data_IF_046561871439
#
_entry.id   IF_046561871439
#
_cell.length_a   1.000
_cell.length_b   1.000
_cell.length_c   1.000
_cell.angle_alpha   90.00
_cell.angle_beta   90.00
_cell.angle_gamma   90.00
#
_symmetry.space_group_name_H-M   'P 1'
#
loop_
_entity.id
_entity.type
_entity.pdbx_description
1 polymer ?
#
# COMPACT_ATOMS: atom_id res chain seq x y z
N UNK A 1 -23.56 16.69 2.27
CA UNK A 1 -22.80 15.11 2.76
C UNK A 1 -22.58 14.69 1.79
N UNK A 2 -21.61 14.03 0.95
CA UNK A 2 -21.31 12.69 0.52
C UNK A 2 -22.13 11.41 1.00
N UNK A 3 -22.71 10.62 0.52
CA UNK A 3 -22.93 9.52 0.62
C UNK A 3 -22.16 8.50 -0.15
N UNK A 4 -21.68 7.66 1.07
CA UNK A 4 -20.35 6.68 0.43
C UNK A 4 -21.69 5.43 1.09
N UNK A 5 -21.30 3.89 0.46
CA UNK A 5 -21.84 2.64 0.68
C UNK A 5 -19.86 2.13 0.45
N UNK A 6 -19.78 1.14 1.46
CA UNK A 6 -18.41 0.93 1.61
C UNK A 6 -18.78 -1.17 1.47
N UNK A 7 -18.23 -1.77 0.43
CA UNK A 7 -18.38 -2.84 -0.22
C UNK A 7 -16.85 -3.52 0.17
N UNK A 8 -16.55 -4.31 1.45
CA UNK A 8 -15.62 -5.03 1.81
C UNK A 8 -15.83 -4.94 3.98
N UNK A 9 -15.28 -5.65 4.06
CA UNK A 9 -15.22 -6.09 5.92
C UNK A 9 -13.29 -6.25 6.02
N UNK A 10 -12.54 -6.25 5.25
CA UNK A 10 -11.43 -6.27 5.44
C UNK A 10 -10.39 -4.95 6.04
N UNK A 11 -9.03 -5.40 6.38
CA UNK A 11 -8.07 -4.39 6.99
C UNK A 11 -8.55 -2.71 6.07
N UNK A 12 -8.15 -2.83 4.96
CA UNK A 12 -8.68 -1.47 4.41
C UNK A 12 -9.80 -0.60 4.51
N UNK A 13 -10.94 -1.96 4.41
CA UNK A 13 -11.98 -1.26 4.82
C UNK A 13 -13.11 -0.72 6.13
N UNK A 14 -11.70 -1.57 7.02
CA UNK A 14 -12.49 -1.32 8.48
C UNK A 14 -11.55 0.35 8.78
N UNK A 15 -10.35 0.58 8.13
CA UNK A 15 -9.86 1.34 8.65
C UNK A 15 -10.71 2.84 7.44
N UNK A 16 -10.38 2.44 6.36
CA UNK A 16 -11.39 3.06 5.34
C UNK A 16 -13.05 4.03 6.34
N UNK A 17 -13.93 2.98 7.15
CA UNK A 17 -14.84 2.92 7.52
C UNK A 17 -14.77 4.38 8.91
N UNK A 18 -13.80 3.34 9.90
CA UNK A 18 -13.41 4.56 10.89
C UNK A 18 -12.85 6.01 10.64
N UNK A 19 -11.97 6.01 9.29
CA UNK A 19 -11.58 7.43 8.91
C UNK A 19 -12.78 8.26 8.30
N UNK A 20 -13.78 7.87 7.74
CA UNK A 20 -14.56 8.63 7.43
C UNK A 20 -15.95 8.77 8.41
N UNK A 21 -15.99 7.89 8.80
CA UNK A 21 -16.82 8.36 10.87
C UNK A 21 -16.52 9.01 11.20
N UNK A 22 -15.33 9.57 11.16
CA UNK A 22 -14.91 11.08 11.94
C UNK A 22 -14.91 12.25 11.08
N UNK A 23 -15.32 11.94 9.74
CA UNK A 23 -15.92 13.22 8.70
C UNK A 23 -17.10 13.85 8.94
N UNK A 24 -16.84 15.26 8.76
CA UNK A 24 -17.80 15.76 8.72
C UNK A 24 -18.37 16.35 7.31
N UNK A 25 -18.00 15.71 6.62
CA UNK A 25 -18.63 15.72 4.80
C UNK A 25 -18.60 14.26 4.31
N UNK A 26 -18.31 13.46 4.74
CA UNK A 26 -18.69 11.85 4.26
C UNK A 26 -19.49 11.14 5.01
N UNK A 27 -20.50 10.46 4.83
CA UNK A 27 -21.14 9.74 5.68
C UNK A 27 -20.83 8.14 4.81
N UNK A 28 -20.63 7.55 5.86
CA UNK A 28 -21.14 5.70 5.43
C UNK A 28 -22.63 5.34 5.56
N UNK A 29 -23.01 5.03 4.52
CA UNK A 29 -24.67 5.01 4.76
C UNK A 29 -25.14 3.28 4.59
N UNK A 30 -24.09 2.68 4.04
CA UNK A 30 -24.33 1.05 4.61
C UNK A 30 -23.03 0.71 4.47
N UNK A 31 -22.64 -0.94 5.10
CA UNK A 31 -21.70 -1.72 4.68
C UNK A 31 -21.81 -3.23 3.83
N UNK A 32 -21.44 -3.56 2.77
CA UNK A 32 -21.82 -4.81 2.49
C UNK A 32 -20.89 -5.65 2.33
N UNK A 33 -21.20 -6.89 2.70
CA UNK A 33 -20.17 -8.15 2.58
C UNK A 33 -20.63 -9.18 2.10
N UNK A 34 -20.05 -10.14 1.65
CA UNK A 34 -20.41 -11.10 1.03
C UNK A 34 -20.61 -12.13 2.16
N UNK A 35 -20.21 -12.16 3.47
CA UNK A 35 -20.57 -13.35 4.54
C UNK A 35 -21.08 -11.84 5.90
N UNK A 36 -21.88 -12.52 6.63
CA UNK A 36 -22.23 -11.95 7.93
C UNK A 36 -20.80 -11.77 9.16
N UNK A 37 -20.20 -12.65 8.79
CA UNK A 37 -19.00 -12.49 10.13
C UNK A 37 -18.67 -11.41 9.81
N UNK A 38 -17.96 -10.65 8.86
CA UNK A 38 -17.40 -9.34 8.69
C UNK A 38 -17.78 -8.27 8.60
N UNK A 39 -19.29 -8.35 9.13
CA UNK A 39 -20.21 -7.18 9.31
C UNK A 39 -20.50 -6.74 11.12
N UNK A 40 -20.02 -7.72 11.87
CA UNK A 40 -19.97 -7.07 12.98
C UNK A 40 -19.48 -6.01 13.43
N UNK A 41 -18.55 -5.52 13.32
CA UNK A 41 -17.75 -4.07 13.14
C UNK A 41 -18.73 -3.31 13.50
N UNK A 42 -19.44 -3.16 12.10
CA UNK A 42 -20.00 -2.00 11.54
C UNK A 42 -21.32 -1.81 11.47
N UNK A 43 -22.37 -3.29 11.84
CA UNK A 43 -24.02 -2.99 12.28
C UNK A 43 -24.30 -2.35 13.84
N UNK A 44 -23.45 -2.23 14.53
CA UNK A 44 -24.16 -1.13 15.57
C UNK A 44 -24.27 0.47 15.21
N UNK A 45 -23.50 0.71 14.45
CA UNK A 45 -23.57 2.44 13.71
C UNK A 45 -23.94 2.45 12.08
N UNK A 46 -24.05 1.33 11.68
CA UNK A 46 -23.99 1.79 10.01
C UNK A 46 -24.94 0.50 9.98
N UNK A 47 -26.15 0.59 8.90
CA UNK A 47 -26.70 -0.46 8.61
C UNK A 47 -25.59 -1.49 7.42
N UNK A 48 -25.86 -2.22 7.35
CA UNK A 48 -25.36 -3.83 6.78
C UNK A 48 -25.91 -4.40 6.08
N UNK A 49 -25.91 -5.07 4.56
CA UNK A 49 -26.48 -5.81 3.86
C UNK A 49 -25.34 -7.13 3.12
N UNK A 50 -26.01 -8.30 3.10
CA UNK A 50 -24.95 -9.38 2.35
C UNK A 50 -25.20 -9.72 0.82
N UNK A 51 -26.35 -8.73 0.65
CA UNK A 51 -27.01 -8.53 -0.45
C UNK A 51 -26.63 -7.30 -1.39
N UNK A 52 -26.70 -7.79 -3.05
CA UNK A 52 -25.90 -6.43 -3.74
C UNK A 52 -28.08 -5.58 -4.44
N UNK A 53 -28.91 -6.58 -3.97
CA UNK A 53 -29.58 -5.71 -4.49
C UNK A 53 -30.70 -4.68 -3.40
N UNK A 54 -29.86 -4.93 -2.02
CA UNK A 54 -30.14 -4.05 -1.23
C UNK A 54 -29.48 -2.93 -0.82
N UNK A 55 -28.40 -2.82 -1.85
CA UNK A 55 -27.41 -1.52 -1.56
C UNK A 55 -28.17 -0.30 -1.83
N UNK A 56 -28.03 0.45 -0.98
CA UNK A 56 -28.54 2.05 -0.97
C UNK A 56 -27.60 2.83 -2.32
N UNK A 57 -28.88 3.93 -2.12
CA UNK A 57 -28.41 4.91 -3.45
C UNK A 57 -27.35 5.65 -2.83
N UNK A 58 -26.22 6.04 -3.29
CA UNK A 58 -25.14 6.83 -2.79
C UNK A 58 -24.60 7.54 -4.14
N UNK A 59 -23.40 8.45 -3.56
CA UNK A 59 -22.68 9.30 -4.48
C UNK A 59 -21.60 8.94 -4.92
N UNK A 60 -20.77 7.32 -3.69
CA UNK A 60 -19.69 6.96 -3.98
C UNK A 60 -19.90 5.25 -3.61
N UNK A 61 -19.71 4.21 -3.99
CA UNK A 61 -19.26 2.48 -4.11
C UNK A 61 -17.88 2.78 -3.56
N UNK A 62 -17.25 2.62 -2.90
CA UNK A 62 -15.99 2.32 -2.66
C UNK A 62 -15.84 0.50 -2.45
N UNK A 63 -15.31 0.37 -3.07
CA UNK A 63 -14.77 -1.77 -3.65
C UNK A 63 -13.57 -1.69 -2.46
N UNK A 64 -14.02 -1.97 -1.55
CA UNK A 64 -12.52 -2.66 -0.07
C UNK A 64 -12.35 -3.73 -0.32
N UNK A 65 -12.67 -4.78 -1.72
CA UNK A 65 -12.60 -6.07 -2.04
C UNK A 65 -11.32 -7.05 -2.04
N UNK A 66 -11.10 -7.84 -2.43
CA UNK A 66 -10.32 -8.79 -3.28
C UNK A 66 -10.08 -8.50 -4.54
N UNK A 67 -9.09 -8.75 -4.68
CA UNK A 67 -8.19 -8.15 -6.39
C UNK A 67 -9.17 -8.70 -7.31
N UNK A 68 -9.74 -10.12 -7.44
CA UNK A 68 -10.25 -11.13 -8.06
C UNK A 68 -11.58 -11.17 -7.79
N UNK A 69 -12.74 -10.40 -7.16
CA UNK A 69 -13.78 -10.42 -7.08
C UNK A 69 -14.03 -8.83 -7.45
N UNK A 70 -13.64 -7.97 -7.31
CA UNK A 70 -14.03 -6.53 -7.45
C UNK A 70 -14.38 -6.42 -9.29
N UNK A 71 -13.69 -7.05 -10.59
CA UNK A 71 -14.58 -6.97 -11.46
C UNK A 71 -15.79 -7.32 -11.82
N UNK A 72 -16.07 -8.41 -11.03
CA UNK A 72 -17.43 -8.99 -10.68
C UNK A 72 -18.46 -8.32 -10.01
N UNK A 73 -18.37 -7.56 -8.49
CA UNK A 73 -19.08 -7.01 -8.39
C UNK A 73 -18.94 -5.69 -9.03
N UNK A 74 -18.41 -4.94 -9.87
CA UNK A 74 -18.54 -3.58 -10.43
C UNK A 74 -19.40 -3.87 -11.21
N UNK A 75 -19.63 -5.07 -12.16
CA UNK A 75 -20.45 -5.31 -13.07
C UNK A 75 -22.21 -5.21 -12.61
N UNK A 76 -22.05 -5.85 -11.62
CA UNK A 76 -23.71 -5.76 -11.01
C UNK A 76 -23.96 -4.40 -10.53
N UNK A 77 -22.63 -3.34 -9.75
CA UNK A 77 -23.03 -2.31 -9.22
C UNK A 77 -23.19 -1.23 -10.87
N UNK A 78 -23.42 -1.63 -12.16
CA UNK A 78 -23.05 -1.18 -13.14
C UNK A 78 -23.98 -0.07 -13.78
N UNK A 79 -25.02 -0.07 -13.35
CA UNK A 79 -26.27 0.56 -13.11
C UNK A 79 -26.93 1.93 -12.45
N UNK A 80 -26.08 1.43 -11.14
CA UNK A 80 -25.52 2.30 -10.18
C UNK A 80 -25.42 3.96 -11.00
N UNK A 81 -25.78 4.94 -10.05
CA UNK A 81 -25.35 6.39 -11.17
C UNK A 81 -24.52 7.13 -10.17
N UNK A 82 -24.07 5.98 -8.77
CA UNK A 82 -22.84 7.02 -8.04
C UNK A 82 -21.67 6.35 -8.78
N UNK A 83 -20.18 6.92 -8.30
CA UNK A 83 -19.10 6.55 -8.46
C UNK A 83 -18.77 5.42 -8.33
N UNK A 84 -18.55 4.44 -8.78
CA UNK A 84 -17.95 2.91 -8.66
C UNK A 84 -16.29 3.36 -8.98
N UNK A 85 -15.77 3.07 -7.28
CA UNK A 85 -14.73 3.04 -7.21
C UNK A 85 -13.86 1.74 -6.00
N UNK A 86 -12.74 1.15 -6.99
CA UNK A 86 -11.63 0.31 -6.19
C UNK A 86 -10.91 0.71 -5.03
N UNK A 87 -10.10 -0.17 -3.99
CA UNK A 87 -8.86 0.49 -3.28
C UNK A 87 -7.62 -0.50 -3.57
N UNK A 88 -7.75 -0.95 -4.75
CA UNK A 88 -6.90 -2.12 -4.92
C UNK A 88 -5.09 -1.76 -5.69
N UNK A 89 -4.61 -1.45 -5.42
CA UNK A 89 -3.01 -1.24 -5.97
C UNK A 89 -2.43 -1.76 -7.18
N UNK A 90 -3.17 -2.99 -7.54
CA UNK A 90 -2.53 -4.07 -8.34
C UNK A 90 -3.96 -3.79 -9.98
N UNK A 91 -5.48 -4.04 -9.48
CA UNK A 91 -6.42 -3.92 -10.11
C UNK A 91 -6.48 -2.38 -11.05
N UNK A 92 -6.57 -2.59 -12.27
CA UNK A 92 -6.30 -1.12 -13.80
C UNK A 92 -7.71 -0.54 -12.93
N UNK A 93 -7.95 0.72 -13.64
CA UNK A 93 -9.23 0.96 -13.38
C UNK A 93 -10.44 0.66 -14.69
N UNK A 94 -9.96 -0.59 -15.92
CA UNK A 94 -10.49 -1.03 -17.04
C UNK A 94 -10.98 -2.25 -16.49
N UNK A 95 -10.94 -2.78 -14.91
CA UNK A 95 -11.71 -3.57 -14.38
C UNK A 95 -13.23 -3.22 -14.37
N UNK A 96 -13.25 -1.59 -14.01
CA UNK A 96 -14.43 -1.08 -14.03
C UNK A 96 -15.64 -0.82 -15.48
N UNK A 97 -14.62 -1.12 -16.64
CA UNK A 97 -14.94 -0.66 -17.53
C UNK A 97 -16.23 -1.16 -18.26
N UNK A 98 -16.86 -1.25 -17.60
CA UNK A 98 -19.09 -1.46 -17.49
C UNK A 98 -19.42 -0.50 -16.58
N UNK A 99 -18.90 -0.01 -15.59
CA UNK A 99 -19.51 1.03 -14.95
C UNK A 99 -19.48 2.70 -15.68
N UNK A 100 -20.13 3.38 -15.76
CA UNK A 100 -20.56 4.66 -16.79
C UNK A 100 -19.42 5.93 -15.66
N UNK A 101 -19.67 6.02 -14.63
CA UNK A 101 -18.21 6.16 -13.45
C UNK A 101 -17.89 5.96 -12.69
N UNK A 102 -16.15 5.61 -12.94
CA UNK A 102 -15.54 4.25 -12.19
C UNK A 102 -14.10 5.22 -12.19
N UNK A 103 -13.39 5.04 -11.03
CA UNK A 103 -12.11 5.28 -10.04
C UNK A 103 -11.69 4.36 -9.57
N UNK A 104 -10.40 4.64 -9.15
CA UNK A 104 -9.32 3.82 -7.85
C UNK A 104 -9.19 4.96 -7.11
N UNK A 105 -9.62 4.87 -5.45
CA UNK A 105 -9.09 5.30 -4.58
C UNK A 105 -8.00 4.54 -3.64
N UNK A 106 -6.84 4.44 -4.09
CA UNK A 106 -6.04 3.53 -3.68
C UNK A 106 -5.21 4.16 -2.23
N UNK A 107 -5.17 3.77 -1.02
CA UNK A 107 -4.19 3.97 0.18
C UNK A 107 -2.88 3.22 -0.43
N UNK A 108 -1.77 4.01 -0.35
CA UNK A 108 -0.57 3.38 0.03
C UNK A 108 0.03 3.43 1.15
N UNK A 109 -0.52 1.75 2.03
CA UNK A 109 -0.11 1.67 3.31
C UNK A 109 -0.53 0.41 3.61
N UNK A 110 0.26 -0.03 4.60
CA UNK A 110 0.36 -1.60 5.02
C UNK A 110 -1.25 -1.37 5.95
N UNK A 111 -1.83 -2.08 5.60
CA UNK A 111 -2.63 -2.10 6.46
C UNK A 111 -2.98 -3.07 7.91
N UNK A 112 -3.17 -3.18 8.78
CA UNK A 112 -3.87 -4.26 9.88
C UNK A 112 -4.60 -3.91 11.07
N UNK A 113 -5.79 -4.58 11.51
CA UNK A 113 -7.12 -3.87 11.58
C UNK A 113 -6.70 -3.65 13.17
N UNK A 114 -5.79 -3.80 14.04
CA UNK A 114 -5.39 -4.11 15.31
C UNK A 114 -4.44 -2.62 15.66
N UNK A 115 -3.59 -2.31 14.31
CA UNK A 115 -3.10 -0.98 14.24
C UNK A 115 -4.07 -0.05 14.28
N UNK A 116 -3.28 1.38 14.81
CA UNK A 116 -3.51 2.35 15.24
C UNK A 116 -2.51 2.71 13.99
N UNK A 117 -3.28 4.09 13.09
CA UNK A 117 -2.59 4.27 12.00
C UNK A 117 -3.04 5.86 11.91
N UNK A 118 -1.80 6.59 12.04
CA UNK A 118 -1.85 8.18 11.35
C UNK A 118 -2.31 8.60 9.73
N UNK A 119 -3.90 8.70 9.61
CA UNK A 119 -4.60 8.56 8.46
C UNK A 119 -4.01 9.79 7.75
N UNK A 120 -3.52 11.01 8.26
CA UNK A 120 -2.94 12.39 7.64
C UNK A 120 -1.69 11.70 6.98
N UNK A 121 -1.15 10.75 7.20
CA UNK A 121 0.56 10.51 6.31
C UNK A 121 0.04 9.75 5.42
N UNK A 122 -1.16 8.77 5.24
CA UNK A 122 -1.25 7.73 4.24
C UNK A 122 -1.40 8.83 3.01
N UNK A 123 -0.55 8.37 2.04
CA UNK A 123 -0.83 8.74 0.25
C UNK A 123 -1.69 8.23 -0.22
N UNK A 124 -2.80 8.59 -0.82
CA UNK A 124 -3.61 8.29 -1.46
C UNK A 124 -3.63 8.53 -2.99
N UNK A 125 -3.23 7.37 -3.79
CA UNK A 125 -3.55 7.29 -5.40
C UNK A 125 -4.52 7.20 -6.13
N UNK A 126 -5.38 8.18 -6.83
CA UNK A 126 -6.42 8.35 -7.31
C UNK A 126 -6.34 8.31 -8.83
N UNK A 127 -7.17 7.56 -9.72
CA UNK A 127 -7.47 7.77 -10.84
C UNK A 127 -8.95 7.49 -10.95
N UNK A 128 -9.76 8.04 -11.89
CA UNK A 128 -11.03 8.16 -12.69
C UNK A 128 -10.77 8.22 -14.07
N UNK A 129 -11.78 7.89 -14.60
CA UNK A 129 -12.15 7.94 -15.65
C UNK A 129 -12.52 9.42 -16.59
N UNK A 130 -12.97 10.41 -15.48
CA UNK A 130 -13.34 11.96 -15.83
C UNK A 130 -13.11 12.91 -14.83
N UNK A 131 -12.52 14.21 -14.89
CA UNK A 131 -12.35 14.87 -14.21
C UNK A 131 -13.09 15.00 -13.03
N UNK A 132 -14.66 15.24 -13.27
CA UNK A 132 -15.79 15.49 -12.02
C UNK A 132 -15.24 14.39 -10.87
N UNK A 133 -15.03 13.05 -11.24
CA UNK A 133 -15.11 12.03 -10.34
C UNK A 133 -13.58 12.05 -9.56
N UNK A 134 -12.46 12.41 -10.81
CA UNK A 134 -10.95 12.51 -9.98
C UNK A 134 -11.34 13.22 -8.83
N UNK A 135 -12.51 14.59 -9.38
CA UNK A 135 -12.30 15.85 -7.99
C UNK A 135 -12.62 14.90 -6.95
N UNK A 136 -13.54 14.41 -7.06
CA UNK A 136 -14.82 13.47 -5.97
C UNK A 136 -13.98 12.94 -5.12
N UNK A 137 -13.01 11.94 -5.76
CA UNK A 137 -12.13 11.83 -5.28
C UNK A 137 -10.51 12.23 -4.16
N UNK A 138 -10.72 13.28 -4.66
CA UNK A 138 -9.54 13.89 -3.75
C UNK A 138 -10.39 14.88 -3.02
N UNK A 139 -12.00 15.36 -2.60
CA UNK A 139 -12.26 15.28 -1.66
C UNK A 139 -12.24 14.92 -0.55
N UNK A 140 -12.76 12.94 -1.37
CA UNK A 140 -13.06 11.69 0.05
C UNK A 140 -11.32 11.63 0.28
N UNK A 141 -10.40 11.90 -0.50
CA UNK A 141 -9.24 11.70 0.38
C UNK A 141 -8.77 12.51 0.76
N UNK A 142 -8.67 13.88 0.67
CA UNK A 142 -9.15 14.90 2.00
C UNK A 142 -9.91 15.08 3.19
N UNK A 143 -10.26 13.99 3.48
CA UNK A 143 -11.54 14.10 4.51
C UNK A 143 -10.97 12.85 5.29
N UNK A 144 -9.64 11.98 4.60
CA UNK A 144 -8.45 11.33 6.09
C UNK A 144 -7.45 11.60 5.77
N UNK A 145 -6.97 12.00 4.50
CA UNK A 145 -5.59 12.35 4.49
C UNK A 145 -5.43 13.85 3.26
N UNK A 146 -4.43 15.07 3.81
CA UNK A 146 -4.26 15.68 2.90
C UNK A 146 -3.40 15.63 1.51
N UNK A 147 -2.71 14.08 1.33
CA UNK A 147 -2.07 13.55 0.62
C UNK A 147 -2.54 12.93 -0.67
N UNK A 148 -2.67 13.42 -1.38
CA UNK A 148 -3.49 12.91 -3.09
C UNK A 148 -3.07 13.05 -3.95
N UNK A 149 -2.61 12.16 -5.03
CA UNK A 149 -1.43 11.86 -6.02
C UNK A 149 -2.22 11.47 -6.86
N UNK A 150 -2.48 12.03 -8.46
CA UNK A 150 -2.93 11.18 -9.77
C UNK A 150 -2.41 10.25 -10.10
N UNK A 151 -2.45 9.03 -10.15
CA UNK A 151 -1.38 7.94 -10.21
C UNK A 151 -2.13 7.34 -11.48
N UNK A 152 -1.96 6.91 -12.37
CA UNK A 152 -2.72 6.08 -13.78
C UNK A 152 -2.66 4.96 -13.04
N UNK A 153 -2.59 3.46 -13.79
CA UNK A 153 -3.14 2.42 -13.49
C UNK A 153 -1.75 1.75 -14.25
N UNK A 154 -0.82 2.41 -15.02
CA UNK A 154 0.58 1.96 -15.44
C UNK A 154 1.38 2.71 -13.85
N UNK A 155 1.32 3.95 -13.41
CA UNK A 155 2.27 4.39 -12.85
C UNK A 155 2.36 3.77 -11.41
N UNK A 156 0.81 3.00 -10.80
CA UNK A 156 0.38 1.98 -9.63
C UNK A 156 1.35 1.22 -9.87
N UNK A 157 1.21 0.25 -11.03
CA UNK A 157 1.55 -1.09 -11.14
C UNK A 157 3.74 -0.77 -10.53
N UNK A 158 4.39 0.37 -11.35
CA UNK A 158 5.53 0.89 -11.07
C UNK A 158 5.86 1.10 -9.92
N UNK A 159 4.85 2.02 -9.27
CA UNK A 159 4.57 2.07 -7.63
C UNK A 159 4.94 1.34 -7.00
N UNK A 160 4.22 0.44 -6.85
CA UNK A 160 3.61 -1.01 -6.15
C UNK A 160 4.95 -1.42 -6.19
N UNK A 161 5.88 -1.69 -7.54
CA UNK A 161 7.28 -2.32 -7.71
C UNK A 161 8.40 -1.81 -6.67
N UNK A 162 8.03 -0.43 -6.95
CA UNK A 162 8.94 0.37 -6.38
C UNK A 162 8.89 0.18 -4.83
N UNK A 163 7.30 -0.25 -4.24
CA UNK A 163 7.36 -0.58 -2.77
C UNK A 163 7.54 -1.30 -2.04
N UNK A 164 7.78 -2.69 -3.01
CA UNK A 164 8.80 -3.95 -2.97
C UNK A 164 9.75 -4.16 -2.59
N UNK A 165 10.72 -2.93 -3.97
CA UNK A 165 11.83 -2.75 -3.53
C UNK A 165 12.19 -1.95 -1.73
N UNK A 166 11.41 -0.86 -1.47
CA UNK A 166 11.47 -0.21 -0.51
C UNK A 166 10.91 -0.81 1.39
N UNK A 167 10.21 -1.44 0.62
CA UNK A 167 9.20 -2.64 1.87
C UNK A 167 9.52 -3.92 1.80
N UNK A 168 9.57 -4.54 1.30
CA UNK A 168 9.12 -5.92 1.31
C UNK A 168 10.94 -6.61 1.37
N UNK A 169 11.38 -6.22 0.18
CA UNK A 169 13.05 -6.49 0.44
C UNK A 169 13.80 -6.13 1.36
N UNK A 170 13.35 -4.39 1.75
CA UNK A 170 14.18 -4.38 2.26
C UNK A 170 13.94 -4.82 4.43
N UNK A 171 12.73 -5.20 4.46
CA UNK A 171 12.50 -6.20 5.70
C UNK A 171 12.97 -7.42 5.41
N UNK A 172 12.74 -8.04 4.26
CA UNK A 172 13.64 -9.63 4.11
C UNK A 172 15.38 -8.90 4.31
N UNK A 173 15.70 -8.21 4.07
CA UNK A 173 17.43 -8.04 4.45
C UNK A 173 17.45 -7.63 5.78
N UNK A 174 16.96 -7.21 6.78
CA UNK A 174 16.45 -6.92 8.04
C UNK A 174 16.78 -8.42 8.71
N UNK A 175 15.45 -9.53 8.35
CA UNK A 175 15.22 -10.93 8.25
C UNK A 175 16.81 -11.50 8.85
N UNK A 176 17.72 -11.23 7.28
CA UNK A 176 18.66 -12.16 7.07
C UNK A 176 19.77 -11.65 8.33
N UNK A 177 20.09 -10.31 8.20
CA UNK A 177 20.36 -9.93 9.74
C UNK A 177 20.70 -10.21 11.08
N UNK A 178 19.11 -10.58 11.26
CA UNK A 178 18.36 -11.02 12.61
C UNK A 178 18.93 -12.29 12.56
N UNK A 179 18.75 -13.06 11.22
CA UNK A 179 19.37 -14.43 11.42
C UNK A 179 21.05 -14.74 11.99
N UNK A 180 21.58 -14.06 10.93
CA UNK A 180 23.27 -13.95 11.24
C UNK A 180 22.96 -13.57 12.82
N UNK A 181 22.72 -12.91 13.40
CA UNK A 181 22.30 -12.01 15.10
C UNK A 181 22.41 -12.94 15.73
N UNK A 182 21.26 -14.09 15.05
CA UNK A 182 20.98 -15.02 16.35
C UNK A 182 21.61 -16.31 16.15
N UNK A 183 22.15 -16.75 15.02
CA UNK A 183 23.52 -17.97 14.62
C UNK A 183 24.74 -17.54 15.48
N UNK A 184 25.02 -15.97 15.92
CA UNK A 184 26.31 -15.81 16.34
C UNK A 184 25.99 -15.11 17.67
N UNK A 185 24.55 -15.49 18.43
CA UNK A 185 24.63 -15.21 19.70
C UNK A 185 24.40 -13.26 19.90
N UNK A 186 24.17 -12.59 19.02
CA UNK A 186 24.26 -11.55 19.09
C UNK A 186 22.89 -10.61 19.37
N UNK A 187 22.56 -9.77 20.11
CA UNK A 187 21.04 -9.44 20.06
C UNK A 187 20.86 -8.73 19.15
N UNK A 188 19.65 -8.66 18.28
CA UNK A 188 19.37 -7.86 16.99
C UNK A 188 18.89 -6.91 17.31
N UNK A 189 18.73 -6.08 18.65
CA UNK A 189 18.82 -4.81 19.02
C UNK A 189 19.74 -3.97 18.52
N UNK A 190 21.23 -4.31 18.94
CA UNK A 190 22.24 -3.63 18.29
C UNK A 190 22.03 -3.17 16.71
N UNK A 191 21.47 -3.91 16.34
CA UNK A 191 21.09 -2.95 14.46
C UNK A 191 19.73 -1.85 14.26
N UNK A 192 18.99 -2.18 15.62
CA UNK A 192 18.04 -1.14 15.17
C UNK A 192 18.26 0.20 15.10
N UNK A 193 19.06 0.63 15.79
CA UNK A 193 20.02 1.93 15.56
C UNK A 193 20.40 2.47 13.75
N UNK A 194 20.84 1.52 13.03
CA UNK A 194 21.23 1.79 11.82
C UNK A 194 20.16 1.31 11.26
N UNK A 195 19.63 0.69 11.21
CA UNK A 195 17.85 0.39 10.41
C UNK A 195 17.13 1.97 10.15
N UNK A 196 16.83 2.38 11.71
CA UNK A 196 16.30 3.81 11.56
C UNK A 196 17.36 5.01 10.98
N UNK A 197 18.58 5.19 11.39
CA UNK A 197 19.56 6.00 10.33
C UNK A 197 18.99 6.18 9.07
N UNK A 198 19.41 4.58 8.41
CA UNK A 198 18.92 4.45 7.03
C UNK A 198 18.00 5.21 6.49
N UNK A 199 16.76 4.74 7.02
CA UNK A 199 15.40 4.95 7.07
C UNK A 199 15.47 6.70 6.78
N UNK A 200 15.75 7.25 7.94
CA UNK A 200 16.03 8.80 8.04
C UNK A 200 16.84 9.29 7.05
N UNK A 201 17.64 9.20 6.58
CA UNK A 201 18.56 9.76 5.78
C UNK A 201 17.56 9.72 4.56
N UNK A 202 16.69 9.20 3.58
CA UNK A 202 15.75 9.52 2.66
C UNK A 202 14.68 10.29 2.89
N UNK A 203 15.08 10.79 4.12
CA UNK A 203 14.17 12.05 3.93
C UNK A 203 14.30 13.27 3.45
N UNK A 204 15.90 13.75 3.57
CA UNK A 204 16.53 14.35 3.73
C UNK A 204 17.32 14.70 2.53
N UNK A 205 18.19 13.50 1.96
CA UNK A 205 18.74 13.21 0.94
C UNK A 205 18.41 12.20 -0.31
N UNK A 206 18.76 12.31 -1.38
CA UNK A 206 18.43 10.97 -2.48
C UNK A 206 19.43 9.86 -2.27
N UNK A 207 18.51 8.46 -1.67
CA UNK A 207 19.37 7.10 -1.93
C UNK A 207 20.52 7.37 -2.54
N UNK A 208 20.36 7.84 -3.57
CA UNK A 208 22.14 7.50 -4.22
C UNK A 208 22.95 8.89 -4.11
N UNK A 209 22.56 9.43 -3.31
CA UNK A 209 24.09 10.27 -2.57
C UNK A 209 24.30 9.88 -1.21
N UNK A 210 23.55 8.90 -0.19
CA UNK A 210 23.87 8.58 1.15
C UNK A 210 24.52 7.05 1.23
N UNK A 211 24.63 6.29 0.09
CA UNK A 211 24.94 5.26 0.06
C UNK A 211 26.53 5.15 0.28
N UNK A 212 26.79 4.35 1.39
CA UNK A 212 28.21 3.30 2.12
C UNK A 212 28.48 2.13 2.11
N UNK A 213 29.42 1.58 2.48
CA UNK A 213 30.29 0.30 2.96
C UNK A 213 31.10 -0.21 1.52
N UNK A 214 31.52 -1.54 1.80
CA UNK A 214 32.46 -1.81 0.91
C UNK A 214 32.20 -1.77 -0.60
N UNK A 215 30.81 -2.07 -0.40
CA UNK A 215 30.70 -2.71 -2.22
C UNK A 215 30.73 -0.96 -2.90
N UNK A 216 30.16 0.33 -2.84
CA UNK A 216 30.73 1.75 -3.29
C UNK A 216 32.25 1.94 -3.40
N UNK A 217 32.70 1.32 -2.49
CA UNK A 217 34.53 1.50 -1.91
C UNK A 217 35.26 0.44 -2.72
N UNK A 218 34.99 -0.78 -3.62
CA UNK A 218 35.27 -1.46 -4.31
C UNK A 218 36.25 -2.41 -3.35
N UNK A 219 35.86 -2.54 -2.03
CA UNK A 219 36.97 -2.97 -0.80
C UNK A 219 36.97 -4.53 -1.28
N UNK A 220 37.41 -5.17 -1.77
CA UNK A 220 37.47 -6.84 -2.33
C UNK A 220 38.20 -7.63 -1.16
N UNK A 221 38.67 -7.22 -0.47
CA UNK A 221 39.05 -7.74 0.64
C UNK A 221 37.96 -8.16 1.69
N UNK A 222 37.45 -7.06 2.02
CA UNK A 222 36.46 -6.91 3.10
C UNK A 222 35.14 -7.90 2.01
N UNK A 223 34.87 -7.79 1.00
CA UNK A 223 33.84 -8.66 0.19
C UNK A 223 34.06 -9.77 0.17
N UNK A 224 35.24 -10.45 0.12
CA UNK A 224 35.56 -11.69 0.39
C UNK A 224 35.39 -12.47 1.81
N UNK A 225 35.79 -12.36 2.42
CA UNK A 225 35.84 -11.99 3.84
C UNK A 225 34.04 -12.25 4.78
N UNK A 226 33.21 -11.29 4.19
CA UNK A 226 32.11 -11.72 4.59
C UNK A 226 31.49 -12.94 3.66
N UNK A 227 32.08 -13.12 2.46
CA UNK A 227 31.12 -14.08 1.54
C UNK A 227 31.70 -15.50 2.12
N UNK A 228 33.04 -15.29 2.73
CA UNK A 228 33.55 -16.92 3.68
C UNK A 228 32.34 -16.65 4.78
N UNK A 229 31.64 -15.57 5.59
CA UNK A 229 31.53 -16.03 6.97
C UNK A 229 29.94 -15.96 6.79
N UNK A 230 29.03 -16.45 5.30
CA UNK A 230 27.92 -16.59 5.01
C UNK A 230 27.96 -18.23 5.16
N UNK A 231 26.71 -18.65 5.32
CA UNK A 231 26.80 -19.94 5.01
C UNK A 231 25.88 -20.61 4.04
N UNK A 232 24.34 -19.93 3.89
CA UNK A 232 23.08 -20.39 3.42
C UNK A 232 23.54 -19.48 1.95
N UNK A 233 23.47 -20.40 0.80
CA UNK A 233 23.68 -20.23 -0.83
C UNK A 233 22.73 -18.79 -1.07
N UNK A 234 21.67 -18.73 -0.35
CA UNK A 234 20.75 -17.80 -1.27
C UNK A 234 20.81 -16.67 -0.76
N UNK A 235 21.86 -16.45 0.59
CA UNK A 235 22.26 -15.15 1.33
C UNK A 235 23.41 -14.51 0.29
N UNK A 236 24.30 -16.07 -0.04
CA UNK A 236 25.77 -15.41 -0.92
C UNK A 236 24.98 -14.83 -2.26
N UNK A 237 23.91 -15.28 -2.83
CA UNK A 237 23.61 -14.95 -4.16
C UNK A 237 23.37 -13.22 -4.01
N UNK A 238 22.04 -13.44 -2.84
CA UNK A 238 21.58 -11.79 -2.31
C UNK A 238 22.63 -11.16 -2.02
N UNK A 239 23.67 -11.21 -1.52
CA UNK A 239 25.39 -10.39 -1.22
C UNK A 239 25.90 -10.12 -2.32
N UNK A 240 25.80 -10.80 -3.07
CA UNK A 240 26.78 -10.58 -4.64
C UNK A 240 26.11 -9.90 -5.51
N UNK A 241 25.08 -10.19 -5.67
CA UNK A 241 23.82 -9.36 -6.36
C UNK A 241 23.30 -7.67 -5.99
N UNK A 242 23.53 -7.83 -4.74
CA UNK A 242 23.10 -6.20 -4.60
C UNK A 242 24.61 -5.71 -4.28
N UNK A 243 25.69 -6.40 -4.35
CA UNK A 243 27.09 -5.76 -3.78
C UNK A 243 27.43 -4.96 -5.69
N UNK A 244 27.02 -6.13 -6.58
CA UNK A 244 27.42 -5.84 -8.10
C UNK A 244 26.52 -4.76 -8.27
N UNK A 245 24.97 -5.00 -7.93
CA UNK A 245 24.87 -3.74 -8.56
C UNK A 245 24.60 -2.46 -7.86
N UNK A 246 25.34 -2.00 -6.95
CA UNK A 246 25.77 -0.91 -6.18
C UNK A 246 26.68 -0.37 -6.83
N UNK A 247 27.84 -1.76 -7.36
CA UNK A 247 29.14 -1.38 -7.89
C UNK A 247 28.61 -0.83 -9.20
N UNK A 248 27.95 -1.59 -9.69
CA UNK A 248 27.34 -1.22 -11.17
C UNK A 248 26.78 0.65 -11.39
N UNK A 249 25.95 1.26 -10.71
CA UNK A 249 25.41 2.29 -10.71
C UNK A 249 26.35 2.96 -10.18
N UNK A 250 27.30 2.81 -8.93
CA UNK A 250 28.58 3.59 -8.52
C UNK A 250 29.59 3.99 -9.61
N UNK A 251 30.09 3.16 -9.71
CA UNK A 251 31.58 2.68 -10.36
C UNK A 251 31.26 3.36 -11.95
N UNK A 252 30.11 3.87 -12.33
CA UNK A 252 29.82 4.13 -13.67
C UNK A 252 30.04 6.13 -13.57
N UNK A 253 30.16 6.72 -12.21
CA UNK A 253 30.23 8.04 -12.22
C UNK A 253 31.32 8.36 -11.22
N UNK A 254 32.40 7.34 -11.62
CA UNK A 254 33.80 8.13 -11.16
C UNK A 254 35.00 7.86 -12.35
#
# INVERSE_FOLDING_TARGET
MINLVLLGSGNVATHLYRAFSASEKVQVVQVYNHSENGLAEFEKETPVTTSLDEIFKADVYLLALKDDVIPQISRALKDREGLIAHTSGAVSLAALDACTRAGVFYPLQTFSKQKELNYCEIPFCLEAKDQKDLDLLKILAGEISGKAYEISSAQRKKLHLSAVFVCNFANHLYTIGENICRENEMPFEILQPLIQETANKVKTSSPSEVQTGPAIRHDGSTIEAHLELLNDPDQKEIYQTLTHAIQNFYGKKL
#
